data_IF_846482260215
#
_entry.id   IF_846482260215
#
_cell.length_a   1.000
_cell.length_b   1.000
_cell.length_c   1.000
_cell.angle_alpha   90.00
_cell.angle_beta   90.00
_cell.angle_gamma   90.00
#
_symmetry.space_group_name_H-M   'P 1'
#
loop_
_entity.id
_entity.type
_entity.pdbx_description
1 polymer ?
#
# COMPACT_ATOMS: atom_id res chain seq x y z
N UNK A 1 -37.23 -0.51 29.88
CA UNK A 1 -35.37 0.05 30.72
C UNK A 1 -34.37 -0.83 29.81
N UNK A 2 -33.50 -0.22 29.47
CA UNK A 2 -32.27 -0.93 29.22
C UNK A 2 -30.94 -0.26 29.48
N UNK A 3 -30.02 -1.17 30.24
CA UNK A 3 -29.01 -0.75 30.76
C UNK A 3 -27.80 -1.69 29.58
N UNK A 4 -26.84 -0.22 29.46
CA UNK A 4 -25.83 -0.25 28.70
C UNK A 4 -24.67 -0.22 29.29
N UNK A 5 -23.83 -1.45 28.85
CA UNK A 5 -22.20 -1.11 29.50
C UNK A 5 -21.21 -1.05 28.33
N UNK A 6 -21.08 0.17 28.01
CA UNK A 6 -19.69 0.69 26.67
C UNK A 6 -20.63 0.37 25.32
N UNK A 7 -21.86 0.44 25.17
CA UNK A 7 -22.36 -0.04 23.81
C UNK A 7 -22.02 0.53 22.60
N UNK A 8 -20.98 1.63 23.03
CA UNK A 8 -19.96 2.08 22.00
C UNK A 8 -19.03 1.41 21.12
N UNK A 9 -18.80 0.11 22.39
CA UNK A 9 -17.76 -0.52 21.65
C UNK A 9 -18.42 -2.17 21.42
N UNK A 10 -19.68 -2.38 22.14
CA UNK A 10 -20.29 -3.72 21.95
C UNK A 10 -21.61 -3.15 21.19
N UNK A 11 -21.63 -3.88 19.68
CA UNK A 11 -22.64 -3.67 19.01
C UNK A 11 -23.57 -4.04 18.58
N UNK A 12 -23.91 -5.57 19.63
CA UNK A 12 -25.33 -5.99 19.98
C UNK A 12 -25.91 -4.85 20.96
N UNK A 13 -25.17 -4.58 22.17
CA UNK A 13 -25.89 -3.24 22.90
C UNK A 13 -26.06 -2.53 22.29
N UNK A 14 -25.57 -1.69 21.54
CA UNK A 14 -25.84 -0.57 20.02
C UNK A 14 -27.45 -0.71 19.23
N UNK A 15 -27.17 -1.92 18.67
CA UNK A 15 -28.16 -2.26 17.99
C UNK A 15 -29.53 -2.69 18.52
N UNK A 16 -29.16 -3.93 19.92
CA UNK A 16 -30.82 -3.75 20.36
C UNK A 16 -31.34 -2.40 20.95
N UNK A 17 -30.47 -2.08 21.34
CA UNK A 17 -31.10 -0.34 21.78
C UNK A 17 -31.62 0.30 20.90
N UNK A 18 -31.04 0.67 20.31
CA UNK A 18 -31.51 1.19 18.32
C UNK A 18 -32.71 0.46 18.32
N UNK A 19 -33.06 -0.62 18.08
CA UNK A 19 -34.02 -1.58 17.20
C UNK A 19 -35.54 -1.58 18.72
N UNK A 20 -34.69 -1.24 19.57
CA UNK A 20 -36.05 -1.01 20.68
C UNK A 20 -36.60 0.24 20.48
N UNK A 21 -35.84 1.13 20.27
CA UNK A 21 -35.68 2.77 19.89
C UNK A 21 -36.74 2.98 19.19
N UNK A 22 -36.60 2.27 18.38
CA UNK A 22 -37.97 2.29 16.94
C UNK A 22 -38.75 1.82 17.17
N UNK A 23 -38.90 0.61 17.42
CA UNK A 23 -40.55 0.04 18.33
C UNK A 23 -40.99 0.60 19.42
N UNK A 24 -40.46 1.57 20.11
CA UNK A 24 -41.08 2.73 20.34
C UNK A 24 -41.86 3.46 20.15
N UNK A 25 -40.76 3.90 18.89
CA UNK A 25 -40.80 5.25 18.42
C UNK A 25 -42.36 4.83 17.25
N UNK A 26 -42.28 3.24 16.44
CA UNK A 26 -43.77 3.51 15.81
C UNK A 26 -44.93 3.01 16.87
N UNK A 27 -44.52 2.32 18.19
CA UNK A 27 -45.85 2.33 19.35
C UNK A 27 -46.58 4.08 19.32
N UNK A 28 -45.21 4.85 19.77
CA UNK A 28 -45.64 6.34 20.18
C UNK A 28 -46.69 6.90 18.54
N UNK A 29 -46.50 6.61 17.53
CA UNK A 29 -46.80 6.85 16.01
C UNK A 29 -48.42 5.91 16.56
N UNK A 30 -48.69 5.27 16.48
CA UNK A 30 -49.51 4.33 16.62
C UNK A 30 -50.86 4.83 18.06
N UNK A 31 -50.69 6.04 18.73
CA UNK A 31 -50.63 6.12 20.07
C UNK A 31 -50.47 5.64 21.21
N UNK A 32 -49.86 4.74 21.18
CA UNK A 32 -49.32 4.02 22.72
C UNK A 32 -48.02 4.89 22.83
N UNK A 33 -48.20 5.24 24.20
CA UNK A 33 -47.33 6.51 24.97
C UNK A 33 -46.48 5.14 25.64
N UNK A 34 -45.29 4.69 24.86
CA UNK A 34 -44.21 3.87 25.49
C UNK A 34 -42.98 4.65 25.85
N UNK A 35 -42.38 4.67 27.03
CA UNK A 35 -41.20 5.53 27.32
C UNK A 35 -39.99 4.67 27.14
N UNK A 36 -38.97 4.80 26.91
CA UNK A 36 -37.96 3.92 26.80
C UNK A 36 -36.83 4.56 27.73
N UNK A 37 -36.48 3.92 28.60
CA UNK A 37 -34.98 4.35 29.86
C UNK A 37 -33.97 3.79 28.79
N UNK A 38 -32.87 4.45 28.95
CA UNK A 38 -31.26 3.64 28.99
C UNK A 38 -30.68 4.19 29.73
N UNK A 39 -30.04 3.39 30.63
CA UNK A 39 -29.70 3.40 31.52
C UNK A 39 -27.74 3.34 30.90
N UNK A 40 -26.49 4.17 31.23
CA UNK A 40 -25.37 3.77 30.94
C UNK A 40 -24.52 3.77 32.08
N UNK A 41 -23.97 2.59 32.45
CA UNK A 41 -23.34 1.72 33.73
C UNK A 41 -21.82 2.27 33.78
N UNK A 42 -21.11 2.55 32.60
CA UNK A 42 -19.65 2.61 32.29
C UNK A 42 -19.42 4.06 31.57
N UNK A 43 -19.90 3.66 30.08
CA UNK A 43 -19.47 4.76 29.22
C UNK A 43 -20.75 5.95 29.49
N UNK A 44 -20.31 7.12 29.67
CA UNK A 44 -21.67 8.36 29.72
C UNK A 44 -21.94 8.67 28.30
N UNK A 45 -21.26 8.00 26.79
CA UNK A 45 -21.65 8.86 25.70
C UNK A 45 -22.15 7.59 25.28
N UNK A 46 -22.89 6.46 25.46
CA UNK A 46 -23.23 5.32 24.42
C UNK A 46 -24.43 6.27 23.81
N UNK A 47 -25.06 6.95 24.30
CA UNK A 47 -26.55 7.72 23.33
C UNK A 47 -26.25 8.66 23.93
N UNK A 48 -26.04 9.71 24.63
CA UNK A 48 -26.03 11.03 25.33
C UNK A 48 -26.37 11.93 23.80
N UNK A 49 -26.54 11.89 22.54
CA UNK A 49 -26.33 12.64 21.52
C UNK A 49 -28.19 11.90 20.44
N UNK A 50 -27.98 10.80 20.65
CA UNK A 50 -29.30 10.04 20.09
C UNK A 50 -30.96 10.64 20.53
N UNK A 51 -31.28 11.24 19.37
CA UNK A 51 -32.49 11.80 19.95
C UNK A 51 -33.93 10.64 19.74
N UNK A 52 -33.72 9.75 19.68
CA UNK A 52 -34.47 8.50 19.43
C UNK A 52 -34.35 7.92 21.05
N UNK A 53 -33.60 8.27 22.28
CA UNK A 53 -33.67 8.00 23.50
C UNK A 53 -33.76 9.32 24.09
N UNK A 54 -35.66 8.87 24.56
CA UNK A 54 -36.27 9.98 25.55
C UNK A 54 -35.71 10.50 27.09
N UNK A 55 -35.12 9.28 27.37
CA UNK A 55 -34.55 9.25 29.07
C UNK A 55 -33.61 8.68 28.84
N UNK A 56 -32.21 9.30 29.36
CA UNK A 56 -30.95 8.65 29.05
C UNK A 56 -30.70 9.56 30.63
N UNK A 57 -29.82 8.08 31.42
CA UNK A 57 -29.18 8.32 32.35
C UNK A 57 -27.94 7.68 32.84
N UNK A 58 -27.03 8.10 33.44
CA UNK A 58 -25.57 7.83 33.52
C UNK A 58 -25.23 7.69 34.65
N UNK A 59 -24.42 6.31 35.49
CA UNK A 59 -23.83 6.65 36.35
C UNK A 59 -22.18 6.40 36.38
N UNK A 60 -21.58 6.47 35.21
CA UNK A 60 -20.43 6.34 35.10
C UNK A 60 -19.55 5.48 35.65
N UNK A 61 -19.80 4.53 36.72
CA UNK A 61 -19.76 3.22 36.87
C UNK A 61 -20.80 2.70 37.53
N UNK A 62 -20.24 0.87 38.34
CA UNK A 62 -21.31 -0.33 38.37
C UNK A 62 -21.06 -0.49 39.43
N UNK A 63 -20.57 0.74 40.71
CA UNK A 63 -20.25 0.51 41.85
C UNK A 63 -21.97 -0.17 42.63
N UNK A 64 -21.91 -0.72 43.77
CA UNK A 64 -23.10 -0.50 44.72
C UNK A 64 -23.27 0.19 44.80
N UNK A 65 -22.86 1.57 45.29
CA UNK A 65 -23.49 2.66 45.28
C UNK A 65 -24.02 3.25 44.51
N UNK A 66 -23.14 3.79 43.37
CA UNK A 66 -23.79 3.71 41.75
C UNK A 66 -25.12 3.01 41.82
N UNK A 67 -25.09 1.84 41.47
CA UNK A 67 -26.39 1.22 41.42
C UNK A 67 -27.87 2.03 42.69
N UNK A 68 -27.34 1.62 43.55
CA UNK A 68 -28.14 2.43 44.84
C UNK A 68 -28.52 3.72 44.01
N UNK A 69 -27.89 4.44 43.94
CA UNK A 69 -28.40 5.90 43.89
C UNK A 69 -28.79 6.13 42.25
N UNK A 70 -28.90 5.35 41.40
CA UNK A 70 -29.27 4.96 40.41
C UNK A 70 -30.67 4.21 40.77
N UNK A 71 -31.48 3.58 41.10
CA UNK A 71 -32.47 2.91 41.75
C UNK A 71 -33.18 3.97 42.88
N UNK A 72 -32.55 4.85 43.72
CA UNK A 72 -33.21 6.38 44.05
C UNK A 72 -33.62 7.61 43.43
N UNK A 73 -32.23 7.32 41.98
CA UNK A 73 -33.10 8.85 41.00
C UNK A 73 -33.97 7.84 40.07
N UNK A 74 -34.26 6.97 39.77
CA UNK A 74 -35.45 6.21 39.03
C UNK A 74 -36.81 6.67 39.81
N UNK A 75 -36.56 6.14 40.84
CA UNK A 75 -38.07 6.60 41.76
C UNK A 75 -38.00 7.74 41.72
N UNK A 76 -37.66 8.92 42.05
CA UNK A 76 -37.49 10.20 41.83
C UNK A 76 -37.37 10.75 42.98
N UNK A 77 -36.73 9.68 44.16
CA UNK A 77 -36.16 10.47 45.63
C UNK A 77 -35.38 11.58 45.65
N UNK A 78 -34.64 11.58 44.78
CA UNK A 78 -33.59 12.94 44.01
C UNK A 78 -33.33 13.29 42.62
N UNK A 79 -33.52 14.31 42.12
CA UNK A 79 -32.98 14.54 41.04
C UNK A 79 -31.68 14.70 40.54
N UNK A 80 -30.77 14.16 39.80
CA UNK A 80 -29.46 13.84 39.50
C UNK A 80 -29.04 15.12 39.07
N UNK A 81 -27.77 15.68 39.36
CA UNK A 81 -26.93 17.17 39.34
C UNK A 81 -26.00 17.27 38.85
N UNK A 82 -25.76 16.14 38.21
CA UNK A 82 -24.43 15.74 37.94
C UNK A 82 -24.49 16.13 36.51
N UNK A 83 -22.95 16.68 35.76
CA UNK A 83 -22.94 16.85 34.50
C UNK A 83 -22.42 16.03 33.37
N UNK A 84 -22.73 16.39 32.43
CA UNK A 84 -21.41 14.99 31.39
C UNK A 84 -19.89 15.77 31.74
N UNK A 85 -19.58 15.07 31.73
CA UNK A 85 -17.90 15.30 31.61
C UNK A 85 -17.57 15.31 30.32
N UNK A 86 -16.70 17.23 30.18
CA UNK A 86 -16.51 17.39 29.01
C UNK A 86 -17.67 18.31 28.19
N UNK A 87 -17.45 19.51 27.91
CA UNK A 87 -18.38 20.03 26.68
C UNK A 87 -18.51 19.10 25.84
N UNK A 88 -19.54 18.66 25.81
CA UNK A 88 -20.51 18.23 23.87
C UNK A 88 -20.61 19.01 23.29
N UNK A 89 -19.32 19.93 22.80
CA UNK A 89 -19.60 21.14 22.16
C UNK A 89 -20.11 19.94 20.71
N UNK A 90 -21.13 20.84 20.34
CA UNK A 90 -21.60 20.59 18.70
C UNK A 90 -20.73 20.61 17.52
N UNK A 91 -19.62 19.94 17.49
CA UNK A 91 -18.64 20.08 16.71
C UNK A 91 -19.66 20.10 15.01
N UNK A 92 -19.73 21.11 14.16
CA UNK A 92 -20.15 21.11 12.99
C UNK A 92 -18.91 19.80 12.52
N UNK A 93 -17.84 19.53 13.34
CA UNK A 93 -16.99 18.28 12.17
C UNK A 93 -17.88 17.25 12.90
N UNK A 94 -18.48 16.08 12.39
CA UNK A 94 -18.97 14.99 12.49
C UNK A 94 -17.67 13.95 12.62
N UNK A 95 -17.50 14.01 13.67
CA UNK A 95 -16.25 13.08 13.88
C UNK A 95 -16.92 11.47 13.74
N UNK A 96 -16.30 11.29 12.40
CA UNK A 96 -16.70 10.04 11.87
C UNK A 96 -16.39 9.13 12.60
N UNK A 97 -16.83 8.19 13.08
CA UNK A 97 -16.60 7.12 14.45
C UNK A 97 -15.75 6.41 13.68
N UNK A 98 -14.62 6.49 14.08
CA UNK A 98 -13.64 5.37 13.11
C UNK A 98 -13.76 4.19 12.60
N UNK A 99 -15.02 3.80 11.68
CA UNK A 99 -15.30 2.27 11.46
C UNK A 99 -14.07 1.73 10.87
N UNK A 100 -14.28 0.78 11.99
CA UNK A 100 -13.38 -0.27 11.83
C UNK A 100 -14.01 -1.47 11.35
N UNK A 101 -13.09 -1.63 9.77
CA UNK A 101 -13.22 -2.05 9.23
C UNK A 101 -12.58 -3.62 9.44
N UNK A 102 -13.85 -4.81 9.03
CA UNK A 102 -13.28 -6.47 9.30
C UNK A 102 -11.83 -6.49 7.65
N UNK A 103 -10.88 -6.64 8.42
CA UNK A 103 -9.17 -6.74 7.60
C UNK A 103 -9.66 -8.69 7.09
N UNK A 104 -9.69 -9.12 5.96
CA UNK A 104 -9.35 -10.78 5.85
C UNK A 104 -8.12 -11.35 5.39
N UNK A 105 -8.00 -12.24 5.22
CA UNK A 105 -7.40 -12.74 4.04
C UNK A 105 -7.61 -12.75 3.00
N UNK A 106 -6.64 -12.29 1.62
CA UNK A 106 -7.64 -12.79 0.55
C UNK A 106 -7.43 -13.94 -0.09
N UNK A 107 -8.11 -14.04 -0.65
CA UNK A 107 -8.44 -15.94 -1.24
C UNK A 107 -8.75 -15.71 -2.87
N UNK A 108 -7.88 -16.51 -3.62
CA UNK A 108 -8.52 -16.44 -4.98
C UNK A 108 -10.15 -16.76 -5.50
N UNK A 109 -10.11 -18.20 -4.80
CA UNK A 109 -11.47 -18.42 -5.48
C UNK A 109 -12.42 -18.37 -5.44
N UNK A 110 -12.57 -16.89 -3.88
CA UNK A 110 -13.74 -16.18 -3.35
C UNK A 110 -13.39 -14.42 -3.26
N UNK A 111 -12.42 -13.99 -3.86
CA UNK A 111 -12.34 -12.71 -3.87
C UNK A 111 -11.81 -11.37 -5.02
N UNK A 112 -11.21 -13.52 -5.90
CA UNK A 112 -10.95 -12.98 -7.24
C UNK A 112 -11.38 -12.39 -8.23
N UNK A 113 -12.79 -12.64 -8.23
CA UNK A 113 -13.81 -11.66 -9.40
C UNK A 113 -13.70 -10.20 -8.82
N UNK A 114 -14.02 -10.20 -7.19
CA UNK A 114 -14.22 -8.66 -6.57
C UNK A 114 -12.77 -8.10 -6.86
N UNK A 115 -11.74 -8.56 -6.69
CA UNK A 115 -10.61 -7.73 -7.15
C UNK A 115 -10.32 -7.56 -8.66
N UNK A 116 -10.98 -8.18 -9.53
CA UNK A 116 -11.16 -7.74 -10.83
C UNK A 116 -12.11 -6.27 -11.11
N UNK A 117 -13.27 -6.65 -10.72
CA UNK A 117 -13.70 -5.80 -10.53
C UNK A 117 -13.55 -4.51 -9.57
N UNK A 118 -12.91 -4.17 -8.61
CA UNK A 118 -11.92 -3.31 -8.26
C UNK A 118 -11.01 -2.50 -8.79
N UNK A 119 -9.85 -3.37 -9.57
CA UNK A 119 -9.23 -2.99 -10.27
C UNK A 119 -9.83 -2.40 -11.32
N UNK A 120 -10.72 -2.88 -12.28
CA UNK A 120 -11.60 -2.39 -13.00
C UNK A 120 -11.52 -0.62 -12.98
N UNK A 121 -12.94 -0.59 -11.83
CA UNK A 121 -13.46 0.46 -11.15
C UNK A 121 -12.14 1.62 -10.89
N UNK A 122 -11.15 1.11 -10.35
CA UNK A 122 -9.93 2.05 -10.26
C UNK A 122 -9.17 2.89 -11.69
N UNK A 123 -9.35 2.07 -12.24
CA UNK A 123 -8.61 2.07 -13.73
C UNK A 123 -9.78 3.33 -14.34
N UNK A 124 -10.87 2.74 -14.14
CA UNK A 124 -11.99 3.70 -15.04
C UNK A 124 -12.12 5.05 -14.51
N UNK A 125 -11.71 5.39 -13.09
CA UNK A 125 -11.42 6.26 -11.99
C UNK A 125 -10.12 7.01 -11.77
N UNK A 126 -9.51 6.54 -12.05
CA UNK A 126 -7.87 7.23 -12.71
C UNK A 126 -8.18 8.29 -13.57
N UNK A 127 -7.23 9.20 -13.50
CA UNK A 127 -6.79 10.97 -14.55
C UNK A 127 -6.08 10.26 -15.48
N UNK A 128 -5.67 10.53 -16.59
CA UNK A 128 -5.36 10.53 -17.63
C UNK A 128 -4.24 10.53 -17.99
N UNK A 129 -3.51 10.73 -16.64
CA UNK A 129 -2.09 11.18 -16.14
C UNK A 129 -1.65 9.43 -15.70
N UNK A 130 -2.66 9.43 -14.82
CA UNK A 130 -2.69 7.05 -14.49
C UNK A 130 -2.84 6.48 -15.65
N UNK A 131 -2.98 6.52 -16.56
CA UNK A 131 -2.76 5.56 -18.14
C UNK A 131 -1.71 4.06 -17.50
N UNK A 132 -1.15 4.73 -16.87
CA UNK A 132 -0.26 3.06 -16.30
C UNK A 132 -0.86 2.13 -15.61
N UNK A 133 -2.28 2.75 -14.36
CA UNK A 133 -2.82 1.87 -13.94
C UNK A 133 -3.79 1.12 -14.67
N UNK A 134 -4.06 2.04 -15.86
CA UNK A 134 -5.51 1.46 -16.94
C UNK A 134 -5.01 0.13 -17.57
N UNK A 135 -3.26 0.31 -18.02
CA UNK A 135 -3.06 -1.29 -19.07
C UNK A 135 -2.36 -1.89 -18.37
N UNK A 136 -2.61 -1.71 -16.41
CA UNK A 136 -1.73 -2.93 -15.91
C UNK A 136 -2.60 -3.94 -15.19
N UNK A 137 -3.90 -3.34 -15.09
CA UNK A 137 -4.82 -4.06 -14.30
C UNK A 137 -5.29 -5.99 -14.47
N UNK A 138 -5.34 -5.69 -15.89
CA UNK A 138 -5.16 -7.52 -15.90
C UNK A 138 -3.82 -8.08 -15.59
N UNK A 139 -2.85 -7.83 -15.61
CA UNK A 139 -1.51 -7.84 -15.20
C UNK A 139 -1.36 -8.09 -13.39
N UNK A 140 -2.17 -6.92 -13.39
CA UNK A 140 -1.60 -6.47 -11.73
C UNK A 140 -2.56 -7.74 -11.16
N UNK A 141 -3.68 -8.08 -11.77
CA UNK A 141 -4.81 -9.10 -10.87
C UNK A 141 -3.91 -10.44 -11.22
N UNK A 142 -3.33 -11.07 -12.29
CA UNK A 142 -2.46 -11.87 -12.30
C UNK A 142 -1.48 -12.01 -11.44
N UNK A 143 -0.37 -11.34 -11.45
CA UNK A 143 0.62 -10.84 -9.98
C UNK A 143 -0.18 -11.41 -8.81
N UNK A 144 -0.94 -10.53 -8.32
CA UNK A 144 -2.10 -11.07 -6.90
C UNK A 144 -2.39 -12.11 -6.46
N UNK A 145 -2.43 -13.74 -8.28
CA UNK A 145 -2.93 -14.32 -8.15
C UNK A 145 -1.41 -15.44 -7.94
N UNK A 146 -0.73 -14.97 -8.18
CA UNK A 146 0.58 -15.71 -7.91
C UNK A 146 1.09 -16.51 -6.75
N UNK A 147 1.59 -17.31 -6.55
CA UNK A 147 2.57 -17.91 -5.48
C UNK A 147 3.25 -17.44 -4.99
N UNK A 148 4.27 -16.32 -5.57
CA UNK A 148 5.59 -15.69 -5.00
C UNK A 148 4.61 -14.59 -3.75
N UNK A 149 3.21 -14.33 -3.49
CA UNK A 149 2.53 -13.11 -2.80
C UNK A 149 2.53 -14.33 -1.53
N UNK A 150 2.90 -13.09 -0.18
CA UNK A 150 2.91 -13.74 1.08
C UNK A 150 1.50 -13.94 1.29
N UNK A 151 0.98 -12.98 1.48
CA UNK A 151 -0.25 -12.95 2.29
C UNK A 151 -0.70 -11.52 1.78
N UNK A 152 -2.15 -11.41 1.13
CA UNK A 152 -2.80 -10.28 0.74
C UNK A 152 -4.26 -10.14 1.37
N UNK A 153 -4.45 -8.69 1.73
CA UNK A 153 -6.00 -8.72 2.40
C UNK A 153 -6.48 -7.87 1.89
N UNK A 154 -8.23 -8.22 1.97
CA UNK A 154 -8.95 -7.40 1.67
C UNK A 154 -10.11 -7.03 2.64
N UNK A 155 -11.17 -6.02 1.87
CA UNK A 155 -12.01 -5.61 3.02
C UNK A 155 -13.45 -5.63 2.09
N UNK A 156 -14.32 -6.32 2.46
CA UNK A 156 -15.27 -6.68 1.58
C UNK A 156 -16.37 -6.43 2.16
N UNK A 157 -17.74 -5.97 1.59
CA UNK A 157 -19.24 -5.93 2.18
C UNK A 157 -19.33 -7.68 2.32
N UNK A 158 -20.08 -7.06 3.68
CA UNK A 158 -20.66 -8.76 4.39
C UNK A 158 -21.90 -9.47 3.54
N UNK A 159 -22.55 -8.28 2.62
CA UNK A 159 -23.66 -9.22 2.18
C UNK A 159 -23.84 -8.82 0.67
N UNK A 160 -22.73 -8.07 0.08
CA UNK A 160 -22.78 -7.92 -1.66
C UNK A 160 -21.27 -9.10 -2.29
N UNK A 161 -20.59 -9.32 -1.20
CA UNK A 161 -18.97 -9.93 -1.39
C UNK A 161 -18.64 -8.90 -1.73
N UNK A 162 -18.98 -7.67 -2.43
CA UNK A 162 -17.98 -6.47 -3.51
C UNK A 162 -16.96 -6.10 -2.20
N UNK A 163 -15.80 -6.06 -3.44
CA UNK A 163 -14.54 -6.07 -2.44
C UNK A 163 -14.80 -3.92 -2.16
N UNK A 164 -14.46 -3.91 -0.95
CA UNK A 164 -14.17 -2.18 -0.91
C UNK A 164 -12.76 -1.73 -1.10
N UNK A 165 -11.58 -2.69 -0.42
CA UNK A 165 -10.17 -2.67 -0.60
C UNK A 165 -9.50 -3.80 -0.57
N UNK A 166 -8.23 -3.70 -1.24
CA UNK A 166 -7.33 -4.62 -1.14
C UNK A 166 -5.96 -4.05 -0.97
N UNK A 167 -5.08 -5.22 0.01
CA UNK A 167 -3.67 -4.95 0.17
C UNK A 167 -2.92 -5.74 -0.48
N UNK A 168 -1.99 -5.53 -1.12
CA UNK A 168 -0.75 -6.83 -1.67
C UNK A 168 0.46 -6.41 -0.93
N UNK A 169 0.96 -7.56 -0.43
CA UNK A 169 2.32 -7.29 0.92
C UNK A 169 3.11 -8.38 0.30
N UNK A 170 4.35 -8.64 0.65
CA UNK A 170 5.77 -9.46 -0.20
C UNK A 170 6.06 -9.45 1.09
N UNK A 171 7.35 -10.71 0.64
CA UNK A 171 8.43 -10.39 1.96
C UNK A 171 9.46 -10.83 1.13
N UNK A 172 10.62 -10.02 1.47
CA UNK A 172 11.92 -10.09 0.76
C UNK A 172 12.66 -10.51 2.09
N UNK A 173 14.25 -11.37 1.67
CA UNK A 173 15.25 -11.36 2.88
C UNK A 173 15.38 -10.09 3.73
N UNK A 174 14.33 -10.01 4.76
CA UNK A 174 14.02 -9.33 6.19
C UNK A 174 13.08 -8.26 5.72
N UNK A 175 13.02 -7.85 4.57
CA UNK A 175 12.10 -6.53 4.03
C UNK A 175 10.71 -7.26 3.65
N UNK A 176 9.94 -6.55 4.74
CA UNK A 176 8.38 -7.02 4.37
C UNK A 176 7.66 -5.40 3.87
N UNK A 177 6.98 -5.87 2.57
CA UNK A 177 6.80 -4.65 1.71
C UNK A 177 4.92 -4.38 1.84
N UNK A 178 4.88 -3.96 1.68
CA UNK A 178 3.48 -3.48 1.15
C UNK A 178 3.35 -2.64 -0.11
N UNK A 179 3.57 -3.81 -1.29
CA UNK A 179 3.53 -3.44 -2.59
C UNK A 179 2.52 -2.68 -3.22
N UNK A 180 0.62 -3.08 -2.57
CA UNK A 180 -0.20 -1.70 -3.22
C UNK A 180 -1.28 -1.92 -2.36
N UNK A 181 -1.87 -0.50 -1.91
CA UNK A 181 -3.27 -0.16 -1.10
C UNK A 181 -4.03 0.06 -2.30
N UNK A 182 -5.43 -0.63 -3.03
CA UNK A 182 -6.69 -0.20 -3.46
C UNK A 182 -7.39 -0.04 -2.67
N UNK A 183 -8.40 1.07 -2.73
CA UNK A 183 -9.41 1.39 -2.52
C UNK A 183 -10.56 1.70 -3.11
N UNK A 184 -11.80 1.19 -3.22
CA UNK A 184 -12.97 1.71 -3.85
C UNK A 184 -12.93 2.96 -3.98
N UNK A 185 -13.15 3.62 -5.05
CA UNK A 185 -13.08 5.45 -5.09
C UNK A 185 -14.46 6.22 -4.35
N UNK A 186 -15.36 5.21 -4.18
CA UNK A 186 -16.87 5.60 -3.72
C UNK A 186 -16.69 5.08 -1.89
N UNK A 187 -15.86 4.64 -1.35
CA UNK A 187 -15.59 4.51 -0.40
C UNK A 187 -14.22 4.60 0.10
N UNK A 188 -13.62 5.83 -0.05
CA UNK A 188 -12.31 6.71 0.34
C UNK A 188 -12.91 7.29 1.20
N UNK A 189 -12.16 7.61 2.16
CA UNK A 189 -12.28 8.73 3.59
C UNK A 189 -12.83 8.01 4.81
N UNK A 190 -13.59 6.73 4.49
CA UNK A 190 -14.28 5.86 5.61
C UNK A 190 -12.98 4.77 6.18
N UNK A 191 -11.58 4.98 6.44
CA UNK A 191 -11.05 4.24 7.09
C UNK A 191 -10.33 2.97 6.63
N UNK A 192 -10.73 2.58 5.09
CA UNK A 192 -10.88 1.09 4.74
C UNK A 192 -9.13 1.29 4.27
N UNK A 193 -8.44 2.02 3.72
CA UNK A 193 -6.82 1.84 3.80
C UNK A 193 -6.20 2.19 4.82
N UNK A 194 -6.63 2.05 5.84
CA UNK A 194 -6.23 2.55 7.29
C UNK A 194 -6.37 1.41 7.83
N UNK A 195 -7.24 0.64 7.48
CA UNK A 195 -7.39 -1.13 8.19
C UNK A 195 -7.05 -1.87 7.43
N UNK A 196 -6.75 -1.61 6.23
CA UNK A 196 -5.90 -2.76 5.50
C UNK A 196 -4.30 -2.40 6.28
N UNK A 197 -3.48 -1.27 5.99
CA UNK A 197 -2.37 -0.83 6.00
C UNK A 197 -1.69 -1.36 7.44
N UNK A 198 -2.83 -1.58 8.33
CA UNK A 198 -2.82 -1.96 9.91
C UNK A 198 -2.29 -3.35 9.74
N UNK A 199 -3.26 -3.87 9.51
CA UNK A 199 -3.46 -5.12 9.34
C UNK A 199 -2.35 -6.10 8.07
N UNK A 200 -1.91 -4.83 7.60
CA UNK A 200 -0.68 -5.72 6.71
C UNK A 200 0.50 -5.14 7.49
N UNK A 201 1.02 -4.46 8.42
CA UNK A 201 1.86 -3.99 9.12
C UNK A 201 2.29 -5.16 9.93
N UNK A 202 0.96 -5.47 10.93
CA UNK A 202 1.09 -6.48 11.74
C UNK A 202 1.76 -7.61 11.42
N UNK A 203 1.09 -8.23 10.38
CA UNK A 203 1.09 -9.38 9.89
C UNK A 203 2.70 -9.06 9.07
N UNK A 204 3.21 -8.29 8.54
CA UNK A 204 4.96 -8.42 8.36
C UNK A 204 5.45 -8.07 9.45
N UNK A 205 5.65 -7.52 10.68
CA UNK A 205 5.86 -6.85 11.55
C UNK A 205 6.17 -8.63 12.57
N UNK A 206 5.37 -9.29 12.23
CA UNK A 206 5.34 -10.40 13.21
C UNK A 206 6.12 -11.84 12.53
N UNK A 207 6.50 -11.89 11.30
CA UNK A 207 7.40 -12.47 10.62
C UNK A 207 8.77 -11.94 11.21
N UNK A 208 9.32 -13.66 11.38
CA UNK A 208 10.81 -13.48 12.15
C UNK A 208 11.93 -12.95 11.36
N UNK A 209 12.69 -12.61 11.80
CA UNK A 209 13.93 -12.12 10.42
C UNK A 209 13.60 -10.94 9.93
N UNK A 210 12.32 -9.94 9.84
CA UNK A 210 12.21 -8.80 9.68
C UNK A 210 13.07 -7.46 10.21
N UNK A 211 14.03 -6.89 9.08
CA UNK A 211 14.56 -5.82 9.64
C UNK A 211 13.64 -4.14 8.71
N UNK A 212 13.16 -4.32 7.78
CA UNK A 212 12.68 -3.29 7.55
C UNK A 212 11.40 -2.97 7.40
N UNK A 213 10.36 -2.34 7.14
CA UNK A 213 9.22 -2.38 6.29
C UNK A 213 9.12 -1.25 5.13
N UNK A 214 8.71 -1.64 4.10
CA UNK A 214 8.47 -1.28 2.65
C UNK A 214 7.41 -0.82 1.94
N UNK A 215 7.35 0.75 1.41
CA UNK A 215 5.86 0.99 0.29
C UNK A 215 6.64 1.04 -0.77
N UNK A 216 5.93 -0.29 -1.54
CA UNK A 216 6.50 -0.31 -3.18
C UNK A 216 7.53 -1.02 -3.12
N UNK A 217 8.06 -1.52 -4.13
CA UNK A 217 8.65 -2.80 -4.48
C UNK A 217 9.02 -2.36 -6.37
N UNK A 218 10.25 -2.84 -6.36
CA UNK A 218 10.78 -3.27 -8.00
C UNK A 218 10.25 -4.82 -8.69
N UNK A 219 10.08 -5.49 -7.77
CA UNK A 219 10.51 -7.35 -8.03
C UNK A 219 9.70 -8.02 -7.26
N UNK A 220 8.59 -8.66 -6.65
CA UNK A 220 7.50 -8.30 -8.08
C UNK A 220 6.68 -7.36 -7.38
N UNK A 221 5.86 -6.31 -8.49
CA UNK A 221 5.27 -5.60 -8.07
C UNK A 221 4.31 -4.71 -8.98
N UNK A 222 3.28 -3.57 -8.54
CA UNK A 222 2.87 -2.64 -9.34
C UNK A 222 3.43 -1.16 -9.38
N UNK A 223 4.01 -1.42 -8.35
CA UNK A 223 4.42 0.06 -8.08
C UNK A 223 5.63 0.36 -7.53
N UNK A 224 6.48 0.90 -7.60
CA UNK A 224 7.87 0.87 -7.76
C UNK A 224 8.01 1.90 -5.97
N UNK A 225 6.92 2.79 -5.89
CA UNK A 225 7.03 3.49 -4.44
C UNK A 225 5.33 4.11 -4.54
N UNK A 226 5.15 5.15 -4.00
CA UNK A 226 4.40 6.27 -3.75
C UNK A 226 4.32 7.58 -5.19
N UNK A 227 3.52 7.12 -5.91
CA UNK A 227 3.14 7.85 -7.03
C UNK A 227 3.76 10.20 -7.19
N UNK A 228 4.48 10.37 -7.50
CA UNK A 228 5.41 11.33 -7.03
C UNK A 228 3.89 12.47 -7.72
N UNK A 229 3.39 12.30 -8.67
CA UNK A 229 2.10 13.20 -8.74
C UNK A 229 1.20 13.63 -8.28
N UNK A 230 0.98 12.47 -6.94
CA UNK A 230 -0.34 12.44 -5.65
C UNK A 230 0.92 12.27 -4.55
N UNK A 231 1.90 12.64 -4.96
CA UNK A 231 2.95 12.70 -3.65
C UNK A 231 2.73 13.32 -2.50
N UNK A 232 1.96 14.68 -2.58
CA UNK A 232 1.64 15.24 -1.11
C UNK A 232 0.38 14.71 -0.31
N UNK A 233 -0.23 14.31 -1.02
CA UNK A 233 -1.68 14.30 -0.26
C UNK A 233 -1.19 12.50 0.37
N UNK A 234 -0.57 11.54 -0.78
CA UNK A 234 0.03 10.43 -0.23
C UNK A 234 0.76 10.04 1.09
N UNK A 235 1.51 11.27 0.71
CA UNK A 235 3.09 10.77 1.80
C UNK A 235 2.04 11.54 2.96
N UNK A 236 1.42 12.91 3.05
CA UNK A 236 0.54 13.34 4.16
C UNK A 236 -0.07 12.23 4.92
N UNK A 237 -0.79 11.67 4.19
CA UNK A 237 -1.47 10.47 4.53
C UNK A 237 -1.20 9.24 5.49
N UNK A 238 0.44 8.18 4.47
CA UNK A 238 1.49 7.77 5.29
C UNK A 238 1.96 8.40 6.40
N UNK A 239 2.68 9.26 6.61
CA UNK A 239 2.85 10.32 7.87
C UNK A 239 1.94 10.36 8.71
N UNK A 240 0.50 10.54 9.10
CA UNK A 240 -0.31 10.47 9.86
C UNK A 240 -0.41 8.66 10.37
N UNK A 241 0.19 8.16 9.26
CA UNK A 241 0.10 6.47 9.93
C UNK A 241 1.85 5.93 10.92
N UNK A 242 2.62 7.19 10.84
CA UNK A 242 3.45 6.95 11.50
C UNK A 242 4.48 6.34 10.21
N UNK A 243 4.70 6.36 8.86
CA UNK A 243 5.57 6.23 8.31
C UNK A 243 7.08 8.30 8.15
N UNK A 244 7.83 7.38 8.36
CA UNK A 244 8.86 8.27 7.74
C UNK A 244 8.53 8.77 6.28
N UNK A 245 8.50 10.04 5.91
CA UNK A 245 8.20 10.68 4.52
C UNK A 245 9.52 11.56 4.07
N UNK A 246 10.25 11.84 5.18
CA UNK A 246 11.29 12.97 4.75
C UNK A 246 12.56 12.75 3.49
N UNK A 247 12.52 11.32 3.83
CA UNK A 247 13.68 11.00 2.94
C UNK A 247 13.26 9.68 1.79
N UNK A 248 12.46 9.60 1.01
CA UNK A 248 12.27 9.01 0.30
C UNK A 248 13.47 8.67 -0.79
N UNK A 249 13.75 7.56 -1.66
CA UNK A 249 14.63 6.92 -2.64
C UNK A 249 13.55 7.43 -4.12
N UNK A 250 13.99 7.91 -5.03
CA UNK A 250 13.11 8.12 -6.47
C UNK A 250 13.47 6.65 -6.85
N UNK A 251 12.36 6.57 -7.77
CA UNK A 251 12.68 5.59 -8.76
C UNK A 251 11.97 6.03 -10.15
N UNK A 252 12.22 6.18 -11.12
CA UNK A 252 12.11 6.51 -12.22
C UNK A 252 11.68 5.47 -13.11
N UNK A 253 10.18 5.37 -13.70
CA UNK A 253 9.88 4.31 -14.70
C UNK A 253 10.22 5.49 -16.46
N UNK A 254 10.88 4.82 -17.46
CA UNK A 254 11.07 5.40 -18.64
C UNK A 254 10.94 4.56 -19.26
N UNK A 255 10.55 5.25 -20.66
CA UNK A 255 10.34 4.30 -22.14
C UNK A 255 10.95 5.16 -23.10
N UNK A 256 11.29 4.40 -23.89
CA UNK A 256 11.04 4.93 -25.68
C UNK A 256 9.89 4.14 -26.07
N UNK A 257 9.38 5.15 -26.76
CA UNK A 257 7.82 4.82 -27.39
C UNK A 257 7.80 4.10 -28.16
N UNK A 258 8.89 4.31 -29.29
CA UNK A 258 9.05 3.98 -31.23
C UNK A 258 10.93 3.92 -31.29
N UNK A 259 11.07 2.67 -31.35
CA UNK A 259 11.93 1.70 -31.42
C UNK A 259 12.78 2.11 -33.02
N UNK A 260 11.79 2.00 -33.67
CA UNK A 260 11.64 1.97 -35.48
C UNK A 260 12.39 3.17 -36.13
N UNK A 261 12.19 4.33 -35.06
CA UNK A 261 12.55 5.57 -34.95
C UNK A 261 13.89 6.03 -34.82
N UNK A 262 14.50 4.97 -33.52
CA UNK A 262 15.26 5.53 -32.24
C UNK A 262 16.61 5.45 -33.03
N UNK A 263 17.38 6.51 -32.31
CA UNK A 263 18.93 6.46 -32.80
C UNK A 263 19.51 6.35 -31.96
N UNK A 264 21.38 5.58 -31.76
CA UNK A 264 22.01 6.10 -30.93
C UNK A 264 22.55 7.28 -30.79
N UNK A 265 22.54 8.18 -29.76
CA UNK A 265 23.27 9.00 -29.53
C UNK A 265 24.38 9.17 -30.21
N UNK A 266 25.13 10.73 -31.03
CA UNK A 266 26.52 10.89 -31.87
C UNK A 266 27.34 10.47 -30.94
N UNK A 267 28.36 9.89 -31.17
CA UNK A 267 29.92 10.34 -30.62
C UNK A 267 29.62 8.96 -28.91
N UNK A 268 28.85 8.64 -29.27
CA UNK A 268 28.44 7.63 -28.04
C UNK A 268 29.31 6.37 -27.89
N UNK A 269 29.46 5.49 -29.11
CA UNK A 269 30.08 4.59 -29.60
C UNK A 269 31.65 4.70 -29.46
N UNK A 270 31.85 6.27 -30.04
CA UNK A 270 33.35 6.32 -29.81
C UNK A 270 33.83 6.76 -28.41
N UNK A 271 33.43 6.94 -27.72
CA UNK A 271 33.73 7.14 -26.20
C UNK A 271 33.65 6.01 -25.28
N UNK A 272 32.67 4.95 -25.62
CA UNK A 272 32.74 3.83 -25.58
C UNK A 272 34.52 3.38 -25.66
N UNK A 273 34.78 2.87 -26.49
CA UNK A 273 35.93 2.42 -27.43
C UNK A 273 37.14 3.16 -26.93
N UNK A 274 36.79 4.46 -27.06
CA UNK A 274 37.98 5.65 -26.09
C UNK A 274 38.03 4.83 -24.67
N UNK A 275 36.76 4.35 -23.80
CA UNK A 275 37.15 4.18 -22.31
C UNK A 275 37.75 2.52 -22.29
N UNK A 276 37.58 1.87 -23.58
CA UNK A 276 37.87 0.90 -23.53
C UNK A 276 36.85 -0.21 -22.76
N UNK A 277 35.67 0.15 -22.80
CA UNK A 277 34.84 -0.87 -22.36
C UNK A 277 34.03 -1.78 -23.12
N UNK A 278 33.83 -2.85 -22.84
CA UNK A 278 33.37 -4.01 -23.62
C UNK A 278 31.89 -4.63 -23.21
N UNK A 279 31.34 -4.62 -23.77
CA UNK A 279 29.86 -5.34 -23.44
C UNK A 279 29.83 -7.44 -23.66
N UNK A 280 29.66 -7.66 -23.50
CA UNK A 280 29.06 -8.87 -23.31
C UNK A 280 27.22 -9.54 -22.95
N UNK A 281 26.79 -10.49 -23.46
CA UNK A 281 25.43 -10.84 -23.63
C UNK A 281 25.31 -12.57 -22.91
N UNK A 282 25.16 -12.60 -21.49
CA UNK A 282 24.56 -13.70 -20.87
C UNK A 282 23.62 -14.71 -20.99
N UNK A 283 23.09 -15.64 -21.42
CA UNK A 283 21.94 -16.52 -20.60
C UNK A 283 22.53 -17.48 -19.49
N UNK A 284 20.94 -17.46 -19.29
CA UNK A 284 21.27 -18.69 -17.74
C UNK A 284 22.18 -18.43 -16.65
N UNK A 285 22.56 -19.71 -16.51
CA UNK A 285 23.58 -19.67 -15.10
C UNK A 285 24.61 -19.99 -14.68
N UNK A 286 25.48 -20.37 -16.17
CA UNK A 286 26.37 -20.74 -16.45
C UNK A 286 27.05 -19.03 -16.74
N UNK A 287 28.54 -19.21 -16.04
CA UNK A 287 29.44 -17.90 -15.74
C UNK A 287 28.48 -16.63 -15.23
N UNK A 288 26.94 -16.70 -14.70
CA UNK A 288 26.20 -15.97 -13.69
C UNK A 288 26.63 -15.58 -12.51
N UNK A 289 27.61 -16.00 -11.77
CA UNK A 289 28.57 -15.82 -10.23
C UNK A 289 28.85 -14.87 -10.47
N UNK A 290 30.13 -14.18 -11.58
CA UNK A 290 30.42 -12.66 -11.34
C UNK A 290 29.23 -11.87 -11.47
N UNK A 291 28.20 -11.99 -11.75
CA UNK A 291 27.01 -11.21 -11.84
C UNK A 291 25.92 -10.96 -10.83
N UNK A 292 25.87 -12.76 -10.18
CA UNK A 292 24.93 -12.65 -8.93
C UNK A 292 26.04 -11.70 -7.87
N UNK A 293 27.21 -12.13 -7.89
CA UNK A 293 27.84 -11.33 -6.84
C UNK A 293 27.89 -10.03 -6.87
N UNK A 294 28.44 -9.79 -7.98
CA UNK A 294 28.14 -8.05 -8.33
C UNK A 294 26.69 -7.19 -7.46
N UNK A 295 25.55 -8.11 -8.26
CA UNK A 295 24.14 -7.14 -7.61
C UNK A 295 24.05 -7.64 -6.17
N UNK A 296 24.74 -8.64 -5.86
CA UNK A 296 24.47 -8.76 -4.26
C UNK A 296 25.14 -7.47 -3.22
N UNK A 297 26.45 -7.49 -4.49
CA UNK A 297 26.67 -6.37 -3.48
C UNK A 297 26.34 -4.94 -3.66
N UNK A 298 25.68 -4.57 -4.76
CA UNK A 298 25.33 -3.27 -5.42
C UNK A 298 24.25 -2.76 -5.61
N UNK A 299 23.13 -3.70 -4.71
CA UNK A 299 21.54 -3.28 -5.47
C UNK A 299 20.96 -4.22 -3.81
N UNK A 300 19.46 -3.98 -4.69
CA UNK A 300 18.75 -4.77 -3.24
C UNK A 300 18.82 -6.04 -3.42
N UNK A 301 17.78 -6.52 -2.46
CA UNK A 301 17.59 -8.20 -2.42
C UNK A 301 16.46 -7.88 -3.39
N UNK A 302 15.84 -7.35 -4.14
CA UNK A 302 14.25 -7.75 -4.60
C UNK A 302 15.27 -7.59 -5.93
N UNK A 303 15.65 -6.82 -6.42
CA UNK A 303 16.79 -6.77 -7.79
C UNK A 303 17.51 -8.13 -7.95
N UNK A 304 18.42 -8.53 -6.73
CA UNK A 304 18.54 -9.68 -6.66
C UNK A 304 17.99 -10.63 -7.21
N UNK A 305 16.69 -11.22 -6.30
CA UNK A 305 16.17 -12.11 -7.06
C UNK A 305 15.26 -11.97 -8.34
N UNK A 306 15.25 -10.50 -9.03
CA UNK A 306 14.92 -10.12 -10.53
C UNK A 306 16.00 -10.80 -11.06
N UNK A 307 17.15 -10.21 -10.90
CA UNK A 307 18.38 -11.18 -11.63
C UNK A 307 18.56 -12.68 -11.56
N UNK A 308 18.37 -13.21 -10.92
CA UNK A 308 18.34 -14.88 -10.52
C UNK A 308 16.94 -15.06 -11.21
N UNK A 309 15.39 -14.25 -11.31
CA UNK A 309 14.91 -14.61 -11.91
C UNK A 309 15.06 -14.91 -13.51
N UNK A 310 15.55 -13.71 -14.13
CA UNK A 310 16.20 -13.36 -15.26
C UNK A 310 17.04 -14.62 -15.66
N UNK A 311 17.91 -15.05 -15.04
CA UNK A 311 18.76 -16.11 -15.25
C UNK A 311 18.82 -17.57 -15.67
N UNK A 312 17.06 -17.67 -14.61
CA UNK A 312 16.40 -19.23 -15.04
C UNK A 312 16.00 -19.15 -16.58
N UNK A 313 15.53 -17.80 -16.88
CA UNK A 313 14.51 -17.59 -18.12
C UNK A 313 15.13 -17.61 -19.44
N UNK A 314 16.24 -18.23 -20.02
CA UNK A 314 17.14 -18.11 -20.99
C UNK A 314 16.77 -17.89 -22.14
N UNK A 315 15.48 -17.98 -22.73
CA UNK A 315 14.30 -17.83 -23.83
C UNK A 315 14.22 -16.72 -24.28
N UNK A 316 14.08 -15.59 -23.09
CA UNK A 316 13.42 -14.58 -23.48
C UNK A 316 14.04 -13.41 -22.44
N UNK A 317 14.87 -13.88 -21.31
CA UNK A 317 15.68 -12.77 -20.46
C UNK A 317 17.04 -13.28 -21.05
N UNK A 318 18.07 -12.01 -20.72
CA UNK A 318 19.73 -12.41 -20.79
C UNK A 318 20.27 -11.46 -19.95
N UNK A 319 21.32 -11.29 -19.62
CA UNK A 319 21.96 -10.02 -18.84
C UNK A 319 23.25 -9.14 -19.68
N UNK A 320 23.29 -8.18 -19.61
CA UNK A 320 24.46 -7.82 -20.47
C UNK A 320 25.35 -7.21 -19.48
N UNK A 321 26.43 -7.42 -19.29
CA UNK A 321 27.55 -7.28 -18.59
C UNK A 321 28.37 -6.29 -19.17
N UNK A 322 28.81 -5.04 -18.60
CA UNK A 322 30.12 -4.29 -18.97
C UNK A 322 31.11 -4.41 -18.23
N UNK A 323 32.05 -4.53 -18.86
CA UNK A 323 33.67 -5.35 -18.84
C UNK A 323 34.89 -4.08 -19.02
N UNK A 324 35.44 -3.73 -17.46
CA UNK A 324 36.44 -3.20 -17.92
C UNK A 324 37.59 -3.79 -18.93
N UNK A 325 39.39 -3.30 -19.78
CA UNK A 325 40.14 -3.85 -20.30
C UNK A 325 40.66 -4.51 -19.25
N UNK A 326 40.44 -4.91 -18.39
CA UNK A 326 41.10 -6.25 -17.19
C UNK A 326 40.33 -6.83 -16.55
N UNK A 327 39.37 -6.99 -17.37
CA UNK A 327 37.59 -7.73 -17.27
C UNK A 327 37.35 -7.85 -15.50
N UNK A 328 37.12 -6.87 -15.07
CA UNK A 328 36.79 -6.18 -14.08
C UNK A 328 35.28 -5.35 -14.44
N UNK A 329 33.79 -6.23 -13.50
CA UNK A 329 32.78 -6.05 -14.32
C UNK A 329 32.53 -4.77 -13.35
N UNK A 330 32.06 -3.74 -14.99
CA UNK A 330 32.05 -2.82 -14.44
C UNK A 330 29.92 -2.02 -14.21
N UNK A 331 29.58 -3.06 -14.51
CA UNK A 331 27.64 -3.07 -14.60
C UNK A 331 27.23 -4.27 -15.23
N UNK A 332 25.96 -3.89 -14.79
CA UNK A 332 25.31 -5.18 -15.64
C UNK A 332 23.52 -4.51 -15.47
N UNK A 333 22.81 -5.35 -16.55
CA UNK A 333 21.30 -4.87 -16.90
C UNK A 333 20.77 -5.91 -17.54
N UNK A 334 19.80 -6.37 -16.86
CA UNK A 334 18.84 -7.32 -17.64
C UNK A 334 17.69 -6.42 -18.79
N UNK A 335 17.78 -7.63 -19.75
CA UNK A 335 17.59 -7.61 -21.19
C UNK A 335 15.90 -8.39 -21.18
N UNK A 336 14.93 -7.92 -21.64
CA UNK A 336 13.96 -8.93 -22.04
C UNK A 336 13.48 -8.69 -23.14
N UNK A 337 12.82 -9.49 -23.50
CA UNK A 337 11.93 -9.59 -24.58
C UNK A 337 10.56 -9.39 -24.44
N UNK A 338 10.03 -9.13 -25.61
CA UNK A 338 8.18 -9.33 -25.60
C UNK A 338 7.79 -10.62 -25.48
N UNK A 339 6.59 -10.69 -24.40
CA UNK A 339 5.87 -12.17 -23.88
C UNK A 339 6.94 -12.93 -22.69
N UNK A 340 7.97 -12.03 -22.27
CA UNK A 340 8.72 -12.69 -21.22
C UNK A 340 7.63 -13.04 -19.69
N UNK A 341 7.69 -14.05 -19.36
CA UNK A 341 7.23 -14.60 -17.87
C UNK A 341 7.74 -13.71 -17.02
N UNK A 342 8.53 -12.34 -17.34
CA UNK A 342 8.76 -11.38 -16.41
C UNK A 342 7.56 -10.85 -16.38
N UNK A 343 6.63 -10.15 -17.38
CA UNK A 343 5.69 -9.59 -17.52
C UNK A 343 4.17 -9.69 -16.46
N UNK A 344 4.44 -11.08 -15.97
CA UNK A 344 3.43 -11.57 -15.08
C UNK A 344 3.80 -10.74 -13.73
N UNK A 345 5.18 -10.81 -13.45
CA UNK A 345 5.65 -10.16 -12.23
C UNK A 345 5.67 -8.32 -11.91
N UNK A 346 5.66 -8.09 -13.48
CA UNK A 346 6.08 -6.79 -13.90
C UNK A 346 5.05 -6.23 -14.81
N UNK A 347 3.78 -5.53 -14.29
CA UNK A 347 2.57 -4.98 -14.91
C UNK A 347 3.54 -3.93 -16.02
N UNK A 348 4.20 -3.24 -15.97
CA UNK A 348 4.46 -2.58 -16.50
C UNK A 348 4.68 -3.27 -18.24
N UNK A 349 5.51 -3.85 -18.30
CA UNK A 349 5.74 -4.97 -19.42
C UNK A 349 4.68 -5.84 -19.70
N UNK A 350 3.75 -5.67 -19.58
CA UNK A 350 2.37 -6.09 -20.59
C UNK A 350 2.26 -5.19 -21.44
N UNK A 351 1.57 -5.71 -22.06
CA UNK A 351 1.31 -4.85 -23.57
C UNK A 351 -0.29 -4.02 -23.22
N UNK A 352 0.07 -2.90 -23.75
CA UNK A 352 -1.22 -2.00 -23.23
C UNK A 352 -2.29 -1.67 -23.97
N UNK A 353 -2.07 -2.13 -25.72
CA UNK A 353 -2.79 -2.32 -26.56
C UNK A 353 -2.58 -4.22 -27.17
N UNK A 354 -3.27 -4.49 -27.82
CA UNK A 354 -3.41 -6.07 -28.30
C UNK A 354 -2.18 -6.18 -29.55
N UNK A 355 -1.56 -5.03 -29.93
CA UNK A 355 -0.25 -5.10 -30.82
C UNK A 355 0.85 -4.23 -30.92
N UNK A 356 0.86 -4.25 -29.70
CA UNK A 356 2.10 -3.47 -28.78
C UNK A 356 3.10 -4.08 -28.02
N UNK A 357 4.10 -4.50 -28.70
CA UNK A 357 5.00 -5.66 -27.69
C UNK A 357 5.93 -4.66 -27.01
N UNK A 358 5.98 -4.83 -26.01
CA UNK A 358 6.86 -4.02 -24.79
C UNK A 358 8.00 -5.04 -24.63
N UNK A 359 9.88 -4.40 -24.72
CA UNK A 359 10.73 -4.94 -24.27
C UNK A 359 11.21 -4.10 -22.63
N UNK A 360 12.08 -4.75 -21.97
CA UNK A 360 12.32 -3.73 -21.10
C UNK A 360 14.06 -4.00 -20.83
N UNK A 361 14.53 -3.32 -20.57
CA UNK A 361 16.19 -2.81 -19.79
C UNK A 361 16.01 -2.61 -18.49
N UNK A 362 15.92 -3.68 -17.79
CA UNK A 362 15.62 -3.50 -16.29
C UNK A 362 16.62 -3.53 -15.29
N UNK A 363 16.99 -2.96 -14.36
CA UNK A 363 17.34 -2.99 -13.05
C UNK A 363 18.67 -2.66 -13.66
N UNK A 364 19.19 -2.14 -13.79
CA UNK A 364 20.54 -1.42 -14.09
C UNK A 364 21.03 -1.21 -12.69
N UNK A 365 22.39 -2.60 -12.52
CA UNK A 365 23.42 -2.23 -10.99
C UNK A 365 24.66 -2.11 -11.92
N UNK A 366 24.75 -0.45 -11.62
CA UNK A 366 26.30 0.48 -11.98
C UNK A 366 26.99 0.72 -10.76
N UNK A 367 27.98 0.48 -10.10
CA UNK A 367 28.46 1.25 -8.92
C UNK A 367 29.01 2.65 -9.48
N UNK A 368 28.40 3.57 -8.63
CA UNK A 368 29.08 5.48 -8.85
C UNK A 368 30.42 4.86 -8.55
N UNK A 369 30.94 5.16 -10.05
CA UNK A 369 32.32 5.68 -10.57
C UNK A 369 32.32 6.82 -11.43
N UNK A 370 33.08 7.31 -11.58
CA UNK A 370 33.54 8.48 -12.78
C UNK A 370 32.94 8.11 -14.15
N UNK A 371 32.90 6.90 -14.28
CA UNK A 371 32.54 5.90 -15.58
C UNK A 371 31.57 5.86 -15.81
N UNK A 372 30.48 5.70 -15.08
CA UNK A 372 28.96 5.10 -14.45
C UNK A 372 27.58 5.63 -15.43
N UNK A 373 28.08 6.83 -15.81
CA UNK A 373 26.71 7.45 -16.63
C UNK A 373 27.57 6.81 -18.46
N UNK A 374 28.52 6.79 -18.72
CA UNK A 374 28.78 5.93 -20.13
C UNK A 374 28.58 4.51 -20.18
N UNK A 375 29.12 4.00 -18.95
CA UNK A 375 28.30 2.87 -18.63
C UNK A 375 27.09 2.09 -18.91
N UNK A 376 25.88 2.90 -17.98
CA UNK A 376 24.86 2.94 -18.22
C UNK A 376 24.36 3.03 -19.46
N UNK A 377 24.49 4.35 -20.12
CA UNK A 377 24.88 4.30 -21.70
C UNK A 377 24.94 3.27 -22.42
N UNK A 378 26.07 2.75 -22.37
CA UNK A 378 26.56 1.38 -23.36
C UNK A 378 25.88 0.27 -22.63
N UNK A 379 25.43 0.34 -21.36
CA UNK A 379 24.45 -1.11 -21.36
C UNK A 379 22.79 -0.94 -21.84
N UNK A 380 22.78 0.27 -22.20
CA UNK A 380 20.96 0.75 -22.79
C UNK A 380 21.41 0.74 -23.80
N UNK A 381 22.12 1.29 -24.84
CA UNK A 381 22.91 0.69 -25.97
C UNK A 381 23.08 -0.73 -26.48
N UNK A 382 23.06 -1.69 -25.19
CA UNK A 382 23.31 -2.96 -25.71
C UNK A 382 22.27 -3.64 -25.86
N UNK A 383 21.02 -3.10 -24.85
CA UNK A 383 19.82 -3.78 -24.62
C UNK A 383 19.03 -3.37 -25.81
N UNK A 384 19.23 -1.94 -26.15
CA UNK A 384 18.18 -1.66 -27.25
C UNK A 384 18.63 -1.98 -28.22
N UNK A 385 19.93 -2.51 -29.16
CA UNK A 385 20.00 -3.20 -30.01
C UNK A 385 19.61 -4.70 -29.85
N UNK A 386 19.84 -5.05 -28.64
CA UNK A 386 19.67 -6.27 -28.69
C UNK A 386 17.53 -6.82 -28.79
N UNK A 387 17.07 -5.80 -28.50
CA UNK A 387 15.12 -5.54 -28.38
C UNK A 387 14.93 -5.40 -29.81
N UNK A 388 16.07 -4.72 -30.52
CA UNK A 388 15.79 -4.37 -32.23
C UNK A 388 15.69 -5.36 -32.78
N UNK A 389 16.07 -6.55 -32.53
CA UNK A 389 16.17 -7.91 -33.42
C UNK A 389 15.07 -8.23 -33.04
N UNK A 390 13.80 -7.88 -32.86
CA UNK A 390 12.55 -8.23 -32.59
C UNK A 390 12.18 -7.72 -33.45
N UNK A 391 11.67 -8.13 -34.46
CA UNK A 391 10.92 -7.00 -35.84
C UNK A 391 9.38 -6.22 -34.86
N UNK A 392 8.77 -6.87 -33.83
CA UNK A 392 7.44 -7.16 -33.65
C UNK A 392 7.87 -5.52 -32.39
N UNK A 393 8.63 -5.57 -32.20
CA UNK A 393 9.19 -4.63 -30.89
C UNK A 393 8.80 -3.25 -30.99
N UNK A 394 7.70 -2.42 -30.50
CA UNK A 394 8.03 -1.08 -30.50
C UNK A 394 7.97 0.10 -29.39
N UNK A 395 8.00 -0.56 -28.34
CA UNK A 395 8.89 0.41 -26.92
C UNK A 395 9.39 -0.58 -26.03
N UNK A 396 10.38 0.22 -25.19
CA UNK A 396 11.21 -0.63 -24.30
C UNK A 396 11.36 0.43 -23.44
N UNK A 397 10.60 -0.48 -21.90
CA UNK A 397 10.81 -0.04 -20.59
C UNK A 397 11.70 -0.08 -19.74
N UNK A 398 12.14 0.37 -19.26
CA UNK A 398 12.99 1.00 -17.87
C UNK A 398 13.10 1.65 -16.70
N UNK A 399 13.36 1.18 -15.58
CA UNK A 399 13.12 2.21 -14.50
C UNK A 399 14.47 2.24 -14.19
N UNK A 400 14.88 3.29 -13.24
CA UNK A 400 16.54 3.72 -12.61
C UNK A 400 16.15 4.32 -11.72
N UNK A 401 17.54 4.67 -10.60
CA UNK A 401 17.08 5.44 -9.71
C UNK A 401 17.64 7.03 -9.93
N UNK A 402 17.13 8.07 -9.16
CA UNK A 402 17.31 9.57 -9.75
C UNK A 402 18.65 9.73 -10.48
N UNK A 403 19.69 9.39 -10.29
CA UNK A 403 21.44 9.36 -10.10
C UNK A 403 21.38 9.28 -11.33
N UNK A 404 20.75 8.20 -12.09
CA UNK A 404 20.72 7.29 -13.33
C UNK A 404 19.90 7.75 -14.30
N UNK A 405 19.17 8.56 -14.03
CA UNK A 405 17.99 8.75 -15.37
C UNK A 405 18.22 9.74 -16.18
N UNK A 406 19.18 10.77 -15.91
CA UNK A 406 20.04 12.08 -17.07
C UNK A 406 20.77 10.95 -18.09
N UNK A 407 21.34 9.96 -18.05
CA UNK A 407 22.16 9.58 -18.90
C UNK A 407 21.04 8.79 -19.59
N UNK A 408 20.06 7.98 -18.92
CA UNK A 408 19.36 7.56 -19.95
C UNK A 408 18.12 8.20 -20.88
N UNK A 409 17.96 9.95 -20.48
CA UNK A 409 17.49 10.76 -21.52
C UNK A 409 17.92 11.54 -22.24
N UNK A 410 19.71 11.31 -22.35
CA UNK A 410 20.31 11.30 -23.18
C UNK A 410 20.22 9.89 -24.48
N UNK A 411 19.78 9.01 -24.22
CA UNK A 411 19.47 7.72 -24.78
C UNK A 411 18.43 7.88 -25.39
N UNK A 412 17.90 9.09 -25.12
CA UNK A 412 16.45 9.03 -25.70
C UNK A 412 14.90 8.48 -25.06
N UNK A 413 15.31 8.00 -23.82
CA UNK A 413 14.20 7.61 -23.41
C UNK A 413 13.20 8.58 -22.47
N UNK A 414 12.34 8.70 -22.26
CA UNK A 414 11.48 10.02 -21.75
C UNK A 414 10.41 9.21 -20.49
N UNK A 415 10.75 9.97 -19.75
CA UNK A 415 10.16 9.83 -18.38
C UNK A 415 8.94 9.27 -18.19
N UNK A 416 8.24 8.18 -18.36
CA UNK A 416 6.65 7.82 -17.80
C UNK A 416 6.41 8.15 -16.52
N UNK A 417 7.07 8.02 -15.44
CA UNK A 417 6.37 7.74 -14.25
C UNK A 417 7.41 7.83 -13.25
N UNK A 418 7.44 8.76 -11.83
CA UNK A 418 8.21 8.57 -10.99
C UNK A 418 7.59 8.31 -10.05
N UNK A 419 8.57 7.55 -8.89
CA UNK A 419 8.01 7.02 -7.66
C UNK A 419 8.70 7.31 -6.87
N UNK A 420 8.15 7.77 -5.39
CA UNK A 420 8.99 7.57 -4.30
C UNK A 420 8.96 6.34 -3.01
N UNK A 421 10.08 5.55 -2.98
CA UNK A 421 10.10 4.27 -2.36
C UNK A 421 10.30 4.91 -0.87
N UNK A 422 9.41 4.61 -0.13
CA UNK A 422 9.57 4.92 1.49
C UNK A 422 10.05 3.49 2.35
N UNK A 423 10.82 3.76 2.97
CA UNK A 423 11.45 2.56 4.03
C UNK A 423 11.20 3.21 5.86
N UNK A 424 10.97 2.49 6.40
CA UNK A 424 10.65 2.44 8.07
C UNK A 424 11.57 1.85 8.59
N UNK A 425 12.25 1.31 9.89
CA UNK A 425 12.11 0.84 10.98
C UNK A 425 10.95 -0.05 11.44
N UNK A 426 11.07 -1.18 11.91
CA UNK A 426 9.61 -1.87 12.12
C UNK A 426 9.06 -1.36 13.67
N UNK A 427 9.85 -0.88 14.30
CA UNK A 427 10.12 -0.48 15.68
C UNK A 427 9.34 0.90 15.35
N UNK A 428 9.59 1.42 14.80
CA UNK A 428 9.45 3.31 14.29
C UNK A 428 7.74 2.99 13.89
N UNK A 429 6.99 2.06 13.25
CA UNK A 429 6.02 1.81 12.70
C UNK A 429 5.11 1.42 13.92
N UNK A 430 5.43 0.18 14.31
CA UNK A 430 5.09 -0.15 15.52
C UNK A 430 4.28 0.63 16.74
N UNK A 431 5.52 1.75 16.91
CA UNK A 431 5.19 2.62 18.47
C UNK A 431 3.90 3.23 18.00
N UNK A 432 3.66 4.12 16.36
CA UNK A 432 2.75 4.76 16.67
C UNK A 432 1.44 3.82 16.51
N UNK A 433 1.50 2.34 15.92
CA UNK A 433 0.43 1.02 16.12
C UNK A 433 -0.18 1.13 17.35
N UNK A 434 0.75 1.27 18.34
CA UNK A 434 0.37 1.01 19.89
C UNK A 434 0.16 2.50 20.60
N UNK A 435 0.76 3.56 20.18
CA UNK A 435 0.51 4.96 20.90
C UNK A 435 -0.96 5.26 20.24
N UNK A 436 -1.18 5.31 18.98
CA UNK A 436 -3.13 5.01 18.22
C UNK A 436 -3.60 4.04 19.56
N UNK A 437 -3.49 3.21 19.45
CA UNK A 437 -4.59 2.22 19.92
C UNK A 437 -4.34 2.30 21.97
N UNK A 438 -3.83 2.96 22.61
CA UNK A 438 -3.17 3.28 23.17
C UNK A 438 -4.18 4.89 24.01
N UNK A 439 -4.25 5.74 22.84
CA UNK A 439 -4.62 7.04 23.01
C UNK A 439 -6.36 7.54 22.85
N UNK A 440 -6.90 5.86 22.46
CA UNK A 440 -8.18 5.83 22.68
C UNK A 440 -8.77 5.39 23.90
N UNK A 441 -8.06 5.40 25.41
CA UNK A 441 -8.19 5.35 26.09
C UNK A 441 -7.22 6.45 27.33
N UNK A 442 -7.70 7.25 27.99
CA UNK A 442 -7.05 8.43 29.02
C UNK A 442 -7.14 7.59 29.84
N UNK A 443 -6.19 6.92 30.48
CA UNK A 443 -5.82 6.22 31.44
C UNK A 443 -6.58 7.83 32.80
N UNK A 444 -7.04 7.65 33.44
CA UNK A 444 -7.52 8.98 34.58
C UNK A 444 -7.11 7.96 35.24
N UNK A 445 -5.96 8.73 36.32
CA UNK A 445 -5.15 7.93 37.32
C UNK A 445 -6.41 8.47 38.24
N UNK A 446 -6.31 7.28 39.40
CA UNK A 446 -7.57 7.21 40.62
C UNK A 446 -7.33 8.53 41.35
N UNK A 447 -6.89 9.35 41.29
CA UNK A 447 -6.28 10.34 42.30
C UNK A 447 -7.09 11.83 41.88
N UNK A 448 -7.73 11.25 41.21
CA UNK A 448 -8.78 12.88 40.49
C UNK A 448 -10.41 12.56 40.98
N UNK A 449 -10.56 11.15 41.75
CA UNK A 449 -11.96 11.15 42.16
C UNK A 449 -12.27 11.32 43.57
N UNK A 450 -11.49 11.94 44.36
CA UNK A 450 -11.78 12.27 45.68
C UNK A 450 -12.43 13.76 45.89
N UNK A 451 -12.97 14.20 44.66
CA UNK A 451 -13.56 15.63 45.04
C UNK A 451 -14.91 15.81 44.45
N UNK A 452 -15.35 14.90 43.94
CA UNK A 452 -16.88 15.00 43.65
C UNK A 452 -17.56 13.53 44.05
N UNK A 453 -18.14 13.65 45.09
CA UNK A 453 -19.68 13.06 45.97
C UNK A 453 -20.40 14.17 46.34
#
# INVERSE_FOLDING_TARGET
>A
MIVTADANRNLYQAGFTKHVAMICSMLRASGQKKSLIVVAVSSPYDFAMDKSVGTYICTFDFTETAMFALVRALFGEFQPQGTLPGTLRKSKKVVKSRQHWLVENYNRDRDGRGLDDLLQTLARASAPSHQYLQTTTAAAFELFNHSIAESHFVVRNSSTHALYGFCATYLTKGVGVIGAIFVDPSKRNVSIGRSLQRRALRSLIQKPGIKKVQLGMSFPGVYLGIPVDDSTTLKAWFASSGWDTQFPKRLTNMIINDLTTWQAPEGLLQSIQRASISFDLIHGLENSESVLNHVATHSTPEVFELYKFALHETKTCGVVRAKSPVDSLLGTVIICSPGSPLASYIPALHPTRRDELIGGILAPVVPSTAQANLVLQGLALMGVRQNKAHKSLRSILSWVQDESYEPLLAMGFNVLQSFEEITNAPENVSLVIFLYSSLSVPKLTTTQFADIV
#
